data_IF_041256373639
#
_entry.id   IF_041256373639
#
_cell.length_a   1.000
_cell.length_b   1.000
_cell.length_c   1.000
_cell.angle_alpha   90.00
_cell.angle_beta   90.00
_cell.angle_gamma   90.00
#
_symmetry.space_group_name_H-M   'P 1'
#
loop_
_entity.id
_entity.type
_entity.pdbx_description
1 polymer ?
#
# COMPACT_ATOMS: atom_id res chain seq x y z
N UNK A 1 1.08 16.15 -6.19
CA UNK A 1 0.80 16.70 -5.06
C UNK A 1 0.76 18.47 -4.60
N UNK A 2 1.61 18.71 -4.87
CA UNK A 2 2.05 19.93 -5.27
C UNK A 2 0.75 20.75 -6.18
N UNK A 3 0.64 19.98 -7.29
CA UNK A 3 -0.58 20.65 -7.97
C UNK A 3 -1.97 20.77 -7.53
N UNK A 4 -2.13 19.92 -6.73
CA UNK A 4 -3.58 19.59 -6.12
C UNK A 4 -3.51 20.80 -4.62
N UNK A 5 -2.31 21.13 -4.42
CA UNK A 5 -2.34 22.13 -2.78
C UNK A 5 -2.62 23.80 -3.87
N UNK A 6 -1.29 23.45 -5.06
CA UNK A 6 -1.60 24.99 -5.94
C UNK A 6 -2.75 25.18 -6.05
N UNK A 7 -4.46 24.18 -6.33
CA UNK A 7 -5.58 23.85 -6.93
C UNK A 7 -5.12 23.87 -8.49
N UNK A 8 -4.12 23.90 -9.19
CA UNK A 8 -4.15 23.10 -10.63
C UNK A 8 -5.12 21.71 -10.92
N UNK A 9 -5.22 21.22 -9.90
CA UNK A 9 -6.15 19.80 -9.89
C UNK A 9 -7.28 19.91 -8.97
N UNK A 10 -8.24 19.23 -9.26
CA UNK A 10 -8.77 18.98 -8.03
C UNK A 10 -9.10 18.09 -7.40
N UNK A 11 -8.84 16.87 -7.77
CA UNK A 11 -8.47 15.53 -6.48
C UNK A 11 -7.27 14.78 -7.27
N UNK A 12 -6.86 13.98 -6.07
CA UNK A 12 -5.98 13.16 -6.93
C UNK A 12 -6.09 11.55 -6.14
N UNK A 13 -5.29 10.68 -6.75
CA UNK A 13 -5.39 9.36 -5.81
C UNK A 13 -3.69 9.08 -5.84
N UNK A 14 -3.36 8.79 -4.42
CA UNK A 14 -2.33 9.00 -3.89
C UNK A 14 -1.95 8.06 -2.14
N UNK A 15 -1.27 7.57 -2.54
CA UNK A 15 -0.86 6.98 -0.74
C UNK A 15 -1.22 7.55 0.02
N UNK A 16 -1.50 7.16 1.25
CA UNK A 16 -1.96 7.88 2.36
C UNK A 16 -0.54 8.29 3.25
N UNK A 17 0.02 7.60 3.50
CA UNK A 17 2.07 7.53 3.76
C UNK A 17 2.46 8.75 3.09
N UNK A 18 2.44 9.46 2.26
CA UNK A 18 3.12 10.32 1.24
C UNK A 18 1.58 11.79 1.79
N UNK A 19 0.41 11.58 2.21
CA UNK A 19 -0.28 12.51 2.57
C UNK A 19 -0.55 12.70 3.93
N UNK A 20 -0.14 11.73 4.84
CA UNK A 20 -0.86 11.71 6.26
C UNK A 20 -0.47 13.42 6.87
N UNK A 21 0.36 14.03 6.72
CA UNK A 21 0.96 15.17 7.36
C UNK A 21 -0.10 16.32 6.98
N UNK A 22 -0.18 16.71 5.79
CA UNK A 22 -1.41 17.72 5.19
C UNK A 22 -2.71 17.46 5.74
N UNK A 23 -3.19 16.25 5.89
CA UNK A 23 -4.52 15.52 6.16
C UNK A 23 -4.66 16.07 8.00
N UNK A 24 -3.83 15.58 8.18
CA UNK A 24 -3.48 16.35 9.60
C UNK A 24 -3.71 17.88 10.03
N UNK A 25 -2.81 18.51 9.04
CA UNK A 25 -3.03 19.90 9.04
C UNK A 25 -4.30 20.49 8.61
N UNK A 26 -5.43 19.82 7.96
CA UNK A 26 -6.14 20.04 7.12
C UNK A 26 -6.11 20.86 5.58
N UNK A 27 -5.02 20.76 5.55
CA UNK A 27 -4.33 21.59 4.36
C UNK A 27 -4.76 20.69 2.90
N UNK A 28 -5.29 19.22 3.20
CA UNK A 28 -6.63 18.58 2.29
C UNK A 28 -7.46 17.50 2.82
N UNK A 29 -8.09 17.08 1.95
CA UNK A 29 -9.55 16.52 2.73
C UNK A 29 -9.36 15.11 2.14
N UNK A 30 -9.10 14.15 2.86
CA UNK A 30 -9.68 12.86 1.84
C UNK A 30 -11.13 12.38 1.98
N UNK A 31 -11.38 11.94 1.00
CA UNK A 31 -13.25 11.29 0.48
C UNK A 31 -13.15 10.40 0.91
N UNK A 32 -12.75 9.30 0.56
CA UNK A 32 -12.42 8.04 0.74
C UNK A 32 -10.82 7.29 1.05
N UNK A 33 -11.16 6.18 1.18
CA UNK A 33 -9.77 5.07 1.08
C UNK A 33 -9.93 3.88 0.30
N UNK A 34 -8.49 3.14 -0.11
CA UNK A 34 -9.17 1.88 -0.74
C UNK A 34 -8.97 0.72 -0.07
N UNK A 35 -8.56 0.89 1.28
CA UNK A 35 -7.98 0.17 2.05
C UNK A 35 -9.77 -1.00 2.54
N UNK A 36 -9.80 -2.09 2.79
CA UNK A 36 -10.67 -2.98 3.18
C UNK A 36 -11.75 -2.45 4.43
N UNK A 37 -10.71 -1.74 5.43
CA UNK A 37 -11.52 -1.47 6.65
C UNK A 37 -10.87 0.31 6.65
N UNK A 38 -11.56 0.87 7.58
CA UNK A 38 -11.11 2.21 7.86
C UNK A 38 -9.66 2.44 8.62
N UNK A 39 -8.64 3.01 8.40
CA UNK A 39 -7.59 3.25 9.11
C UNK A 39 -7.84 3.87 10.11
N UNK A 40 -7.32 3.52 11.26
CA UNK A 40 -7.66 3.80 12.71
C UNK A 40 -6.70 5.30 13.46
N UNK A 41 -6.41 5.89 12.40
CA UNK A 41 -6.01 7.20 12.08
C UNK A 41 -6.87 8.49 11.53
N UNK A 42 -7.66 7.29 10.36
CA UNK A 42 -8.46 8.11 9.88
C UNK A 42 -9.87 7.65 9.93
N UNK A 43 -10.43 7.08 11.13
CA UNK A 43 -11.58 6.65 11.46
C UNK A 43 -12.73 7.13 11.27
N UNK A 44 -12.50 8.56 10.19
CA UNK A 44 -14.02 9.52 9.96
C UNK A 44 -13.76 9.23 8.13
N UNK A 45 -12.60 8.75 7.61
CA UNK A 45 -13.03 8.66 6.28
C UNK A 45 -13.53 7.26 5.80
N UNK A 46 -15.09 7.36 5.35
CA UNK A 46 -14.95 6.04 5.01
C UNK A 46 -14.47 5.20 3.79
N UNK A 47 -14.60 4.02 3.61
CA UNK A 47 -13.95 2.99 2.58
C UNK A 47 -14.39 3.50 1.57
N UNK A 48 -14.08 3.17 -0.19
CA UNK A 48 -14.69 3.03 -1.51
C UNK A 48 -16.15 2.05 -1.01
N UNK A 49 -15.98 0.58 -0.30
CA UNK A 49 -17.16 -0.27 -0.02
C UNK A 49 -18.18 0.06 0.54
N UNK A 50 -17.67 0.94 1.73
CA UNK A 50 -18.53 1.82 2.10
C UNK A 50 -19.38 2.38 1.87
N UNK A 51 -18.91 2.86 0.36
CA UNK A 51 -19.38 3.76 -1.03
C UNK A 51 -20.35 3.36 -1.82
N UNK A 52 -20.14 2.22 -1.84
CA UNK A 52 -20.57 1.40 -3.23
C UNK A 52 -19.55 0.83 -4.00
N UNK A 53 -18.67 1.50 -4.20
CA UNK A 53 -17.58 0.98 -5.12
C UNK A 53 -16.39 -0.10 -4.61
N UNK A 54 -17.16 -1.35 -4.52
CA UNK A 54 -16.03 -2.37 -4.29
C UNK A 54 -15.26 -2.66 -5.19
N UNK A 55 -15.24 -2.69 -6.77
CA UNK A 55 -13.96 -2.25 -7.35
C UNK A 55 -12.31 -1.63 -7.06
N UNK A 56 -12.95 -0.74 -6.19
CA UNK A 56 -11.76 0.14 -5.89
C UNK A 56 -11.35 -0.20 -4.72
N UNK A 57 -11.64 -1.23 -4.04
CA UNK A 57 -11.45 -2.03 -2.78
C UNK A 57 -9.58 -2.39 -2.87
N UNK A 58 -8.51 -2.14 -2.67
CA UNK A 58 -7.12 -2.55 -2.29
C UNK A 58 -6.71 -1.89 -1.90
N UNK A 59 -5.14 -2.61 -1.54
CA UNK A 59 -3.68 -2.04 -0.60
C UNK A 59 -2.56 -2.30 -1.60
N UNK A 60 -2.12 -1.07 -0.96
CA UNK A 60 -0.95 -0.82 -1.26
C UNK A 60 -0.32 -1.98 -0.48
N UNK A 61 1.25 -2.43 -1.27
CA UNK A 61 2.29 -3.50 -0.27
C UNK A 61 3.39 -3.25 -0.74
N UNK A 62 4.19 -3.57 0.64
CA UNK A 62 5.77 -3.16 0.32
C UNK A 62 6.51 -4.66 0.50
N UNK A 63 7.34 -4.98 -0.46
CA UNK A 63 8.42 -6.03 0.07
C UNK A 63 9.68 -5.78 -0.28
N UNK A 64 10.26 -6.93 0.37
CA UNK A 64 11.92 -6.83 0.46
C UNK A 64 12.01 -7.85 -0.94
N UNK A 65 12.67 -7.36 -1.70
CA UNK A 65 13.20 -8.09 -3.16
C UNK A 65 15.11 -8.27 -3.17
N UNK A 66 15.36 -9.67 -3.55
CA UNK A 66 16.33 -10.12 -3.66
C UNK A 66 17.25 -10.43 -4.66
N UNK A 67 18.54 -10.73 -5.28
CA UNK A 67 18.98 -10.85 -6.30
C UNK A 67 18.47 -12.53 -6.93
N UNK A 68 18.55 -12.87 -7.79
CA UNK A 68 17.95 -13.97 -7.95
C UNK A 68 18.64 -15.31 -7.66
N UNK A 69 19.80 -15.33 -7.61
CA UNK A 69 20.73 -15.82 -7.15
C UNK A 69 21.34 -15.95 -5.72
N UNK A 70 20.49 -14.85 -4.82
CA UNK A 70 21.13 -14.88 -3.92
C UNK A 70 20.89 -16.52 -2.99
N UNK A 71 21.79 -17.10 -1.55
CA UNK A 71 21.94 -18.33 -1.31
C UNK A 71 20.49 -18.93 -0.48
N UNK A 72 20.40 -19.71 -0.62
CA UNK A 72 19.49 -19.99 0.27
C UNK A 72 19.57 -19.86 1.42
N UNK A 73 20.33 -20.22 2.10
CA UNK A 73 20.22 -20.21 3.91
C UNK A 73 20.30 -18.70 4.12
N UNK A 74 20.42 -17.49 3.16
CA UNK A 74 20.43 -15.98 3.61
C UNK A 74 19.38 -15.93 3.46
N UNK A 75 18.69 -16.57 2.30
CA UNK A 75 16.88 -16.53 1.87
C UNK A 75 16.00 -16.29 3.12
N UNK A 76 16.51 -17.85 3.34
CA UNK A 76 15.67 -18.29 4.49
C UNK A 76 16.08 -17.58 6.39
N UNK A 77 16.79 -16.87 5.95
CA UNK A 77 17.30 -16.16 7.72
C UNK A 77 16.93 -14.66 7.46
N UNK A 78 16.68 -14.15 6.28
CA UNK A 78 15.82 -12.98 5.93
C UNK A 78 14.47 -13.27 6.38
N UNK A 79 13.86 -13.84 5.60
CA UNK A 79 12.42 -14.40 5.76
C UNK A 79 12.01 -14.36 7.20
N UNK A 80 12.86 -15.35 8.31
CA UNK A 80 12.80 -15.63 9.40
C UNK A 80 13.03 -14.32 10.05
N UNK A 81 13.76 -13.48 10.02
CA UNK A 81 13.58 -12.20 11.00
C UNK A 81 12.64 -11.19 10.86
N UNK A 82 11.99 -11.57 9.60
CA UNK A 82 11.08 -10.36 9.06
C UNK A 82 9.83 -10.50 10.19
N UNK A 83 9.02 -11.73 10.81
CA UNK A 83 8.07 -11.44 11.80
C UNK A 83 8.78 -11.08 12.94
N UNK A 84 9.51 -11.43 13.34
CA UNK A 84 10.70 -10.67 14.48
C UNK A 84 10.61 -9.62 14.77
N UNK A 85 11.24 -8.86 13.44
CA UNK A 85 10.88 -7.60 13.56
C UNK A 85 10.02 -6.61 13.18
N UNK A 86 8.97 -7.36 12.94
CA UNK A 86 7.30 -6.82 12.73
C UNK A 86 7.14 -7.00 14.42
N UNK A 87 7.09 -8.12 15.14
CA UNK A 87 6.91 -8.08 16.66
C UNK A 87 7.35 -6.90 17.10
N UNK A 88 8.27 -6.32 17.18
CA UNK A 88 8.97 -5.19 17.72
C UNK A 88 8.36 -4.00 18.32
N UNK A 89 8.19 -3.30 19.30
CA UNK A 89 7.07 -2.35 19.57
C UNK A 89 7.80 -0.83 18.57
N UNK A 90 8.46 -0.76 18.50
CA UNK A 90 9.40 0.07 18.21
C UNK A 90 9.36 0.58 16.79
N UNK A 91 9.63 -0.68 15.91
CA UNK A 91 9.12 -0.61 14.58
C UNK A 91 7.69 -0.65 14.17
N UNK A 92 6.62 -1.31 15.11
CA UNK A 92 5.30 -0.99 14.52
C UNK A 92 5.30 0.32 14.82
N UNK A 93 5.54 0.69 16.03
CA UNK A 93 5.13 2.68 16.47
C UNK A 93 6.14 3.08 14.66
N UNK A 94 6.79 3.17 14.49
CA UNK A 94 7.14 3.75 12.96
C UNK A 94 6.54 3.74 12.23
N UNK A 95 5.76 1.89 11.70
CA UNK A 95 5.27 1.71 10.30
C UNK A 95 3.85 2.60 11.19
N UNK A 96 3.33 2.87 11.74
CA UNK A 96 2.04 3.36 12.63
C UNK A 96 1.76 4.78 12.02
N UNK A 97 3.27 5.50 12.78
CA UNK A 97 3.23 6.62 12.00
C UNK A 97 3.42 7.09 10.79
N UNK A 98 3.39 6.17 10.03
CA UNK A 98 3.68 6.70 8.38
C UNK A 98 2.25 5.92 7.81
N UNK A 99 1.57 5.26 8.52
CA UNK A 99 -0.36 4.27 8.61
C UNK A 99 0.48 3.46 7.37
N UNK A 100 1.50 3.04 7.65
CA UNK A 100 1.65 1.68 6.95
C UNK A 100 1.21 -0.19 7.92
N UNK A 101 -0.09 -0.15 7.93
CA UNK A 101 -0.06 -1.36 8.45
C UNK A 101 0.22 -2.84 8.28
N UNK A 102 1.11 -3.47 8.47
CA UNK A 102 1.39 -4.82 8.68
C UNK A 102 0.42 -5.59 8.09
N UNK A 103 1.05 -6.43 7.51
CA UNK A 103 -0.18 -7.83 7.84
C UNK A 103 0.43 -8.98 8.90
N UNK A 104 -1.10 -9.30 9.93
CA UNK A 104 -0.42 -10.23 11.25
C UNK A 104 0.26 -11.35 10.78
N UNK A 105 -0.09 -11.66 9.56
CA UNK A 105 0.89 -12.78 9.02
C UNK A 105 1.50 -12.09 7.69
N UNK A 106 3.17 -12.35 7.47
CA UNK A 106 3.88 -11.82 6.84
C UNK A 106 3.56 -12.90 5.07
N UNK A 107 3.62 -12.30 4.25
CA UNK A 107 3.54 -13.28 2.57
C UNK A 107 4.97 -13.25 2.62
N UNK A 108 5.62 -14.28 2.48
CA UNK A 108 6.98 -14.74 2.31
C UNK A 108 7.08 -15.69 1.46
N UNK A 109 8.38 -15.62 0.83
CA UNK A 109 8.26 -17.26 -0.07
C UNK A 109 7.75 -17.23 -1.14
N UNK A 110 7.19 -18.34 -2.16
CA UNK A 110 6.30 -18.17 -2.82
C UNK A 110 4.78 -18.10 -2.66
N UNK A 111 4.59 -17.64 -1.47
CA UNK A 111 3.43 -16.89 -1.51
C UNK A 111 3.45 -15.09 -1.79
N UNK A 112 4.31 -14.58 -1.49
CA UNK A 112 5.43 -13.35 -2.19
C UNK A 112 4.97 -13.29 -3.68
N UNK A 113 5.34 -14.75 -4.21
CA UNK A 113 5.59 -14.46 -5.69
C UNK A 113 4.36 -14.95 -6.09
N UNK A 114 3.13 -15.39 -5.96
CA UNK A 114 1.85 -15.80 -6.55
C UNK A 114 1.52 -14.44 -6.24
N UNK A 115 1.56 -13.43 -4.62
CA UNK A 115 1.09 -12.41 -4.62
C UNK A 115 1.09 -11.15 -5.58
N UNK A 116 2.66 -11.19 -6.27
CA UNK A 116 3.54 -10.00 -7.16
C UNK A 116 2.50 -10.71 -8.65
N UNK A 117 2.73 -11.74 -8.81
CA UNK A 117 2.17 -12.38 -10.46
C UNK A 117 0.57 -12.15 -10.75
N UNK A 118 -0.11 -11.88 -9.48
CA UNK A 118 -1.60 -12.02 -9.24
C UNK A 118 -1.79 -10.19 -9.62
N UNK A 119 -1.31 -9.71 -9.00
CA UNK A 119 -0.93 -8.53 -9.11
C UNK A 119 -0.75 -7.97 -10.19
N UNK A 120 0.49 -8.12 -10.78
CA UNK A 120 0.88 -8.04 -12.33
C UNK A 120 0.00 -8.14 -13.60
N UNK A 121 -1.20 -9.41 -13.01
CA UNK A 121 -2.08 -9.71 -14.05
C UNK A 121 -3.38 -8.92 -13.82
N UNK A 122 -3.71 -8.49 -12.49
CA UNK A 122 -4.87 -7.73 -12.44
C UNK A 122 -4.28 -6.05 -13.01
N UNK A 123 -3.45 -5.55 -12.58
CA UNK A 123 -2.96 -4.35 -13.17
C UNK A 123 -2.82 -4.15 -14.94
N UNK A 124 -2.56 -5.09 -15.33
CA UNK A 124 -2.26 -5.31 -16.92
C UNK A 124 -3.79 -5.29 -17.64
N UNK A 125 -4.54 -5.65 -16.97
CA UNK A 125 -6.23 -5.98 -17.42
C UNK A 125 -6.45 -4.95 -17.23
N UNK A 126 -6.35 -4.22 -15.95
CA UNK A 126 -6.76 -2.49 -16.23
C UNK A 126 -6.15 -1.88 -16.72
N UNK A 127 -4.74 -2.24 -17.31
CA UNK A 127 -4.14 -0.85 -17.75
C UNK A 127 -4.68 -1.50 -19.72
N UNK A 128 -5.01 -2.72 -20.26
CA UNK A 128 -5.35 -2.61 -21.36
C UNK A 128 -7.12 -2.34 -21.48
N UNK A 129 -7.76 -2.62 -20.43
CA UNK A 129 -9.24 -1.65 -20.30
C UNK A 129 -9.21 -0.59 -20.54
N UNK A 130 -8.07 0.55 -19.97
CA UNK A 130 -8.13 1.72 -19.85
C UNK A 130 -6.95 2.42 -20.54
N UNK A 131 -6.76 1.65 -22.03
CA UNK A 131 -6.21 2.10 -22.92
C UNK A 131 -4.58 2.29 -22.89
N UNK A 132 -4.00 2.44 -21.51
CA UNK A 132 -2.90 3.08 -21.21
C UNK A 132 -1.84 2.62 -21.54
N UNK A 133 -0.46 3.44 -22.72
CA UNK A 133 -0.11 2.86 -23.80
C UNK A 133 1.45 2.56 -22.75
N UNK A 134 2.06 1.65 -22.40
CA UNK A 134 2.99 1.77 -21.54
C UNK A 134 4.00 1.81 -22.44
N UNK A 135 4.77 3.05 -22.32
CA UNK A 135 5.95 3.50 -23.05
C UNK A 135 7.24 2.86 -22.40
N UNK A 136 7.61 1.67 -22.69
CA UNK A 136 8.90 1.04 -21.99
C UNK A 136 9.97 1.48 -22.61
#
# INVERSE_FOLDING_TARGET
MQDLLGGQIDSVFDPVTTNVNQLKAGSLRALAISTPNRLPALANIPTFAELGFNSLTGSQWLGLSAPKNLPAPIAQRITALIPELLAKPDIMARLEEVQTLPRKTPVVGDEFVKLMQSQINTWTAVAKRAKVEVIV
#
